data_IF_622458515465
#
_entry.id   IF_622458515465
#
_cell.length_a   1.000
_cell.length_b   1.000
_cell.length_c   1.000
_cell.angle_alpha   90.00
_cell.angle_beta   90.00
_cell.angle_gamma   90.00
#
_symmetry.space_group_name_H-M   'P 1'
#
loop_
_entity.id
_entity.type
_entity.pdbx_description
1 polymer ?
#
# COMPACT_ATOMS: atom_id res chain seq x y z
N UNK A 1 13.16 10.02 -17.10
CA UNK A 1 13.01 10.96 -15.51
C UNK A 1 13.67 9.88 -14.48
N UNK A 2 14.25 9.98 -13.60
CA UNK A 2 14.28 9.61 -12.43
C UNK A 2 13.55 9.62 -11.61
N UNK A 3 12.62 8.55 -11.01
CA UNK A 3 11.89 8.42 -10.24
C UNK A 3 12.12 8.86 -8.56
N UNK A 4 11.61 9.92 -8.04
CA UNK A 4 11.58 10.02 -6.52
C UNK A 4 10.69 9.73 -5.43
N UNK A 5 10.92 8.76 -5.14
CA UNK A 5 9.48 8.50 -3.67
C UNK A 5 9.43 8.97 -2.95
N UNK A 6 8.52 9.01 -2.37
CA UNK A 6 7.74 9.54 -0.66
C UNK A 6 7.01 8.16 -0.59
N UNK A 7 7.51 7.67 0.76
CA UNK A 7 6.90 7.14 1.49
C UNK A 7 5.67 7.49 2.70
N UNK A 8 4.62 7.48 3.02
CA UNK A 8 4.12 8.34 3.65
C UNK A 8 3.40 7.60 4.98
N UNK A 9 4.37 7.60 6.16
CA UNK A 9 3.88 6.25 6.93
C UNK A 9 4.79 5.51 7.97
N UNK A 10 5.29 5.68 8.39
CA UNK A 10 6.28 5.30 9.52
C UNK A 10 5.96 3.80 10.44
N UNK A 11 4.98 2.98 9.96
CA UNK A 11 4.40 1.96 10.23
C UNK A 11 4.83 0.34 10.16
N UNK A 12 4.90 -0.28 10.41
CA UNK A 12 5.40 -1.52 9.75
C UNK A 12 5.44 -2.12 8.41
N UNK A 13 4.26 -1.56 7.89
CA UNK A 13 4.40 -1.81 6.08
C UNK A 13 4.83 -0.82 5.37
N UNK A 14 5.32 1.03 6.07
CA UNK A 14 5.77 1.68 5.69
C UNK A 14 6.90 1.59 5.92
N UNK A 15 7.73 0.63 6.48
CA UNK A 15 9.08 0.29 7.23
C UNK A 15 9.07 -0.77 5.95
N UNK A 16 8.82 -1.67 6.06
CA UNK A 16 8.65 -2.60 4.78
C UNK A 16 9.10 -2.16 3.15
N UNK A 17 7.93 -0.99 3.43
CA UNK A 17 8.31 -0.72 1.30
C UNK A 17 9.27 0.08 1.26
N UNK A 18 9.62 1.05 2.08
CA UNK A 18 10.92 1.78 2.29
C UNK A 18 12.48 0.87 1.89
N UNK A 19 12.61 -0.43 2.66
CA UNK A 19 13.08 -1.20 2.54
C UNK A 19 13.18 -2.05 1.45
N UNK A 20 12.33 -2.43 0.33
CA UNK A 20 12.17 -2.88 -0.87
C UNK A 20 12.60 -1.89 -1.42
N UNK A 21 12.14 -0.35 -1.52
CA UNK A 21 12.42 0.72 -2.31
C UNK A 21 14.15 0.68 -2.55
N UNK A 22 14.43 0.87 -1.15
CA UNK A 22 16.47 1.20 -0.78
C UNK A 22 17.09 0.57 -1.63
N UNK A 23 16.51 -0.95 -1.33
CA UNK A 23 17.18 -2.88 -1.91
C UNK A 23 17.39 -1.89 -3.64
N UNK A 24 16.42 -1.56 -4.54
CA UNK A 24 16.18 -1.18 -5.70
C UNK A 24 17.38 0.10 -5.43
N UNK A 25 17.94 0.67 -5.08
CA UNK A 25 18.69 1.81 -4.82
C UNK A 25 17.89 2.85 -5.44
N UNK A 26 17.04 3.54 -4.83
CA UNK A 26 16.15 4.76 -4.76
C UNK A 26 16.39 4.79 -3.51
N UNK A 27 16.60 6.43 -3.67
CA UNK A 27 16.65 7.31 -2.74
C UNK A 27 14.93 7.35 -2.26
N UNK A 28 14.72 7.42 -1.10
CA UNK A 28 13.10 7.14 -0.56
C UNK A 28 12.99 8.78 0.82
N UNK A 29 12.47 9.49 0.22
CA UNK A 29 11.86 10.12 0.68
C UNK A 29 10.75 9.80 2.11
N UNK A 30 11.20 10.03 3.38
CA UNK A 30 10.77 8.84 4.26
C UNK A 30 9.40 10.12 5.14
N UNK A 31 8.53 9.67 5.09
CA UNK A 31 7.31 11.03 6.25
C UNK A 31 6.92 10.17 7.59
N UNK A 32 7.48 10.14 8.72
CA UNK A 32 7.13 9.87 9.57
C UNK A 32 6.54 11.08 10.87
N UNK A 33 5.51 10.58 11.17
CA UNK A 33 4.62 11.44 11.97
C UNK A 33 5.69 12.27 13.14
N UNK A 34 6.20 11.34 14.48
CA UNK A 34 6.82 11.55 15.13
C UNK A 34 8.03 12.44 15.31
N UNK A 35 8.53 13.48 15.60
CA UNK A 35 10.28 14.01 15.19
C UNK A 35 11.43 13.41 15.48
N UNK A 36 11.17 12.28 16.99
CA UNK A 36 11.80 12.01 18.22
C UNK A 36 11.87 10.55 17.27
N UNK A 37 11.02 10.09 16.27
CA UNK A 37 11.15 8.58 15.32
C UNK A 37 12.03 8.89 14.10
N UNK A 38 11.94 10.58 14.01
CA UNK A 38 12.46 10.73 12.74
C UNK A 38 14.29 10.73 12.80
N UNK A 39 14.75 10.91 14.18
CA UNK A 39 15.72 11.76 14.84
C UNK A 39 16.21 10.51 14.99
N UNK A 40 15.24 9.19 15.69
CA UNK A 40 16.22 7.92 15.81
C UNK A 40 16.53 7.62 14.47
N UNK A 41 15.61 7.38 13.70
CA UNK A 41 16.27 7.05 12.27
C UNK A 41 17.20 7.31 11.80
N UNK A 42 17.75 9.09 11.35
CA UNK A 42 18.33 9.51 10.83
C UNK A 42 19.91 8.74 12.01
N UNK A 43 19.76 8.61 13.34
CA UNK A 43 20.95 8.45 13.84
C UNK A 43 21.60 7.24 13.98
N UNK A 44 20.62 6.03 13.79
CA UNK A 44 20.62 4.33 14.02
C UNK A 44 20.13 4.03 12.66
N UNK A 45 19.82 4.61 11.62
CA UNK A 45 19.61 4.12 10.21
C UNK A 45 18.52 2.79 10.00
N UNK A 46 17.62 3.11 11.49
CA UNK A 46 16.48 1.73 11.83
C UNK A 46 15.11 2.32 12.54
N UNK A 47 14.12 2.05 12.12
CA UNK A 47 13.04 2.28 12.76
C UNK A 47 13.02 2.26 14.26
N UNK A 48 12.33 2.67 14.95
CA UNK A 48 12.73 3.07 16.58
C UNK A 48 11.50 1.67 17.23
N UNK A 49 10.31 1.43 16.40
CA UNK A 49 9.30 0.87 16.59
C UNK A 49 8.78 -0.38 16.02
N UNK A 50 9.39 -0.01 14.57
CA UNK A 50 8.86 -1.42 13.53
C UNK A 50 9.90 -1.80 12.74
N UNK A 51 10.17 -3.34 13.06
CA UNK A 51 10.99 -4.18 11.90
C UNK A 51 11.87 -3.44 12.41
N UNK A 52 12.94 -3.56 13.68
CA UNK A 52 14.01 -3.08 14.19
C UNK A 52 15.28 -3.69 13.69
N UNK A 53 14.96 -4.92 13.34
CA UNK A 53 16.21 -5.85 12.53
C UNK A 53 16.52 -4.81 10.93
N UNK A 54 15.68 -4.50 10.55
CA UNK A 54 15.81 -4.15 9.04
C UNK A 54 16.82 -2.64 9.25
N UNK A 55 17.61 -2.70 8.76
CA UNK A 55 18.71 -1.45 8.89
C UNK A 55 19.08 -0.63 7.76
N UNK A 56 18.92 0.36 7.63
CA UNK A 56 19.17 1.02 6.23
C UNK A 56 20.55 1.99 6.06
N UNK A 57 21.00 1.78 4.69
CA UNK A 57 21.69 3.07 4.23
C UNK A 57 21.04 4.32 4.37
N UNK A 58 21.63 5.03 5.34
CA UNK A 58 21.56 6.08 5.53
C UNK A 58 21.59 7.58 4.53
N UNK A 59 21.93 6.71 3.20
CA UNK A 59 22.31 8.00 2.02
C UNK A 59 21.26 7.79 1.24
N UNK A 60 20.72 6.64 1.42
CA UNK A 60 19.25 6.24 0.65
C UNK A 60 18.34 6.47 1.09
N UNK A 61 17.84 7.12 2.41
CA UNK A 61 16.52 7.29 3.32
C UNK A 61 16.74 8.97 3.42
N UNK A 62 15.59 9.73 3.46
CA UNK A 62 15.84 10.97 3.34
C UNK A 62 13.93 11.65 4.85
N UNK A 63 14.41 10.72 6.11
CA UNK A 63 13.36 10.57 7.25
C UNK A 63 13.26 12.23 7.23
N UNK A 64 11.84 12.71 7.53
CA UNK A 64 11.38 14.08 8.26
C UNK A 64 9.76 13.64 8.56
N UNK A 65 9.26 14.73 9.44
CA UNK A 65 8.29 15.08 10.26
C UNK A 65 7.58 16.00 9.58
N UNK A 66 7.87 16.35 8.41
CA UNK A 66 7.01 17.31 6.92
C UNK A 66 6.86 16.53 5.97
N UNK A 67 5.24 16.35 6.22
CA UNK A 67 4.77 15.79 5.43
C UNK A 67 5.29 16.57 3.60
N UNK A 68 4.96 17.98 3.84
CA UNK A 68 4.91 19.23 2.53
C UNK A 68 6.14 19.28 2.05
N UNK A 69 7.61 18.87 2.80
CA UNK A 69 9.08 19.09 2.72
C UNK A 69 9.26 17.15 1.91
N UNK A 70 8.38 16.04 2.20
CA UNK A 70 8.51 14.69 1.92
C UNK A 70 8.16 14.75 0.75
N UNK A 71 6.79 15.38 0.04
CA UNK A 71 5.96 15.13 -1.23
C UNK A 71 6.41 16.25 -2.11
N UNK A 72 6.76 17.19 -1.73
CA UNK A 72 7.34 18.31 -2.94
C UNK A 72 8.75 17.84 -3.20
N UNK A 73 9.73 16.80 -2.81
CA UNK A 73 10.84 16.59 -3.01
C UNK A 73 10.41 15.39 -4.28
N UNK A 74 9.16 14.84 -4.38
CA UNK A 74 8.81 13.44 -4.80
C UNK A 74 7.84 13.51 -6.07
N UNK A 75 7.70 12.84 -7.12
CA UNK A 75 7.26 12.71 -7.93
C UNK A 75 6.08 11.20 -7.98
N UNK A 76 6.37 9.94 -7.01
CA UNK A 76 5.94 8.83 -6.88
C UNK A 76 5.45 9.14 -5.29
N UNK A 77 4.24 9.34 -4.95
CA UNK A 77 3.90 9.27 -3.46
C UNK A 77 3.20 7.57 -3.18
N UNK A 78 3.77 7.08 -2.05
CA UNK A 78 3.35 5.26 -1.62
C UNK A 78 2.24 6.17 -0.16
N UNK A 79 0.97 6.08 -0.51
CA UNK A 79 0.26 5.94 0.98
C UNK A 79 0.68 4.77 1.71
N UNK A 80 1.04 4.90 3.14
CA UNK A 80 1.11 3.69 4.12
C UNK A 80 0.37 4.41 5.50
N UNK A 81 -0.26 5.41 5.28
CA UNK A 81 -0.78 6.19 6.37
C UNK A 81 -2.29 4.92 6.94
N UNK A 82 -2.57 4.71 7.96
CA UNK A 82 -3.71 4.30 8.10
C UNK A 82 -4.91 4.70 7.97
N UNK A 83 -6.06 4.26 7.03
CA UNK A 83 -7.10 4.82 6.55
C UNK A 83 -7.89 5.93 6.97
N UNK A 84 -8.08 6.05 8.68
CA UNK A 84 -8.96 7.10 9.65
C UNK A 84 -8.05 8.23 9.37
N UNK A 85 -6.60 7.94 9.05
CA UNK A 85 -6.22 9.45 9.40
C UNK A 85 -5.62 9.73 7.88
N UNK A 86 -5.72 9.17 6.71
CA UNK A 86 -5.52 9.77 5.33
C UNK A 86 -5.78 11.11 5.00
N UNK A 87 -7.08 11.63 5.08
CA UNK A 87 -7.60 12.58 4.34
C UNK A 87 -7.37 13.54 5.25
N UNK A 88 -7.09 13.44 7.20
CA UNK A 88 -6.37 14.30 7.30
C UNK A 88 -4.96 14.95 7.12
N UNK A 89 -4.01 14.24 6.80
CA UNK A 89 -2.86 14.07 6.21
C UNK A 89 -2.80 14.88 5.03
N UNK A 90 -3.74 13.99 4.27
CA UNK A 90 -3.74 14.82 2.23
C UNK A 90 -3.95 15.78 2.10
N UNK A 91 -5.32 16.58 3.27
CA UNK A 91 -5.48 18.12 3.36
C UNK A 91 -4.46 19.17 3.67
N UNK A 92 -3.41 18.69 4.33
CA UNK A 92 -2.44 19.60 4.56
C UNK A 92 -1.25 19.50 3.17
N UNK A 93 -1.73 18.67 1.98
CA UNK A 93 -0.73 18.88 1.10
C UNK A 93 -1.35 18.83 -0.32
N UNK A 94 -2.91 19.14 -0.52
CA UNK A 94 -3.77 19.04 -1.39
C UNK A 94 -3.13 19.55 -2.70
N UNK A 95 -2.87 20.68 -2.39
CA UNK A 95 -1.83 21.76 -3.68
C UNK A 95 -0.73 21.44 -4.19
N UNK A 96 -0.11 20.33 -3.51
CA UNK A 96 1.32 19.50 -3.96
C UNK A 96 0.89 17.91 -4.51
N UNK A 97 -0.24 18.06 -4.73
CA UNK A 97 -0.52 16.13 -5.56
C UNK A 97 -0.96 16.40 -6.92
N UNK A 98 -1.40 17.18 -7.13
CA UNK A 98 -0.94 17.29 -8.90
C UNK A 98 -0.15 17.61 -9.92
N UNK A 99 -0.52 16.21 -10.34
CA UNK A 99 0.52 15.61 -11.66
C UNK A 99 1.49 14.84 -10.98
N UNK A 100 1.60 14.31 -9.64
CA UNK A 100 1.99 13.17 -8.81
C UNK A 100 1.43 11.40 -9.13
N UNK A 101 2.07 10.67 -9.15
CA UNK A 101 1.51 9.46 -9.24
C UNK A 101 1.19 8.98 -8.15
N UNK A 102 -0.09 8.00 -7.38
CA UNK A 102 0.02 7.60 -5.87
C UNK A 102 -0.01 6.63 -5.79
N UNK A 103 0.14 5.96 -5.19
CA UNK A 103 -0.12 4.58 -4.83
C UNK A 103 -0.68 4.34 -3.79
N UNK A 104 -1.62 3.66 -3.36
CA UNK A 104 -2.16 3.26 -2.06
C UNK A 104 -1.54 1.84 -1.47
N UNK A 105 -0.78 1.68 -0.39
CA UNK A 105 -0.99 0.18 0.18
C UNK A 105 -1.92 0.08 1.28
N UNK A 106 -3.10 0.86 1.26
CA UNK A 106 -3.85 0.60 2.35
C UNK A 106 -4.94 -0.76 2.34
N UNK A 107 -5.47 -0.95 3.10
CA UNK A 107 -6.36 -2.02 3.08
C UNK A 107 -7.56 -1.38 3.99
N UNK A 108 -9.04 -0.95 3.02
CA UNK A 108 -10.01 -0.54 3.54
C UNK A 108 -10.34 0.45 3.01
N UNK A 109 -11.78 1.11 3.78
CA UNK A 109 -12.50 2.52 3.15
C UNK A 109 -11.64 3.64 4.03
N UNK A 110 -12.21 4.70 3.24
CA UNK A 110 -11.97 5.86 3.91
C UNK A 110 -13.07 6.25 4.95
N UNK A 111 -13.04 6.27 6.55
CA UNK A 111 -14.11 6.73 7.06
C UNK A 111 -15.27 7.52 6.85
N UNK A 112 -14.62 9.01 6.93
CA UNK A 112 -15.65 10.06 6.47
C UNK A 112 -16.11 10.14 5.00
N UNK A 113 -15.62 9.33 3.81
CA UNK A 113 -16.64 9.44 2.76
C UNK A 113 -17.03 7.48 2.63
N UNK A 114 -16.58 7.28 2.92
CA UNK A 114 -17.04 5.53 2.71
C UNK A 114 -16.55 5.18 1.32
N UNK A 115 -15.71 5.52 0.48
CA UNK A 115 -14.93 4.87 -0.45
C UNK A 115 -13.57 4.55 -0.55
N UNK A 116 -13.60 3.50 -1.06
CA UNK A 116 -11.94 3.06 -1.26
C UNK A 116 -11.21 4.04 -1.57
N UNK A 117 -9.74 4.23 -1.15
CA UNK A 117 -8.73 5.17 -1.38
C UNK A 117 -8.44 5.55 -2.90
N UNK A 118 -8.73 4.55 -3.69
CA UNK A 118 -8.86 4.80 -5.04
C UNK A 118 -9.80 5.92 -5.53
N UNK A 119 -11.16 5.49 -5.41
CA UNK A 119 -12.43 6.52 -5.20
C UNK A 119 -11.85 8.03 -4.67
N UNK A 120 -11.89 7.82 -3.34
CA UNK A 120 -11.63 8.80 -2.21
C UNK A 120 -10.65 9.95 -3.19
N UNK A 121 -9.35 9.40 -3.58
CA UNK A 121 -8.42 10.48 -4.41
C UNK A 121 -8.84 10.80 -5.29
N UNK A 122 -9.72 10.56 -6.38
CA UNK A 122 -9.75 10.69 -7.75
C UNK A 122 -11.41 11.60 -7.47
N UNK A 123 -12.46 11.11 -6.35
CA UNK A 123 -13.55 12.08 -5.78
C UNK A 123 -12.95 13.79 -5.57
N UNK A 124 -12.07 13.28 -4.03
CA UNK A 124 -11.87 14.93 -3.45
C UNK A 124 -10.60 15.33 -3.87
N UNK A 125 -9.53 14.62 -4.42
CA UNK A 125 -8.16 15.25 -4.22
C UNK A 125 -8.63 15.36 -6.34
N UNK A 126 -9.31 15.12 -7.01
CA UNK A 126 -9.61 14.95 -8.14
C UNK A 126 -8.03 14.46 -9.64
N UNK A 127 -7.39 13.66 -8.12
CA UNK A 127 -6.78 12.75 -9.24
C UNK A 127 -6.71 11.90 -10.41
N UNK A 128 -6.90 11.98 -11.41
CA UNK A 128 -7.10 10.94 -12.32
C UNK A 128 -6.54 9.76 -11.90
N UNK A 129 -7.27 8.72 -12.66
CA UNK A 129 -7.37 6.85 -11.91
C UNK A 129 -6.11 6.41 -12.79
N UNK A 130 -6.02 6.88 -13.94
CA UNK A 130 -3.99 6.71 -14.83
C UNK A 130 -3.47 7.01 -13.90
N UNK A 131 -3.27 8.16 -12.49
CA UNK A 131 -2.48 8.26 -11.80
C UNK A 131 -2.32 7.53 -10.52
N UNK A 132 -3.09 6.49 -10.09
CA UNK A 132 -3.66 6.22 -9.14
C UNK A 132 -3.27 4.79 -9.21
N UNK A 133 -2.36 4.16 -8.11
CA UNK A 133 -1.86 2.35 -8.37
C UNK A 133 -2.46 1.96 -6.85
N UNK A 134 -2.55 0.58 -6.85
CA UNK A 134 -2.75 0.00 -5.55
C UNK A 134 -1.27 -1.03 -5.24
N UNK A 135 -0.65 -1.41 -4.09
CA UNK A 135 -0.03 -2.12 -3.87
C UNK A 135 -0.52 -3.03 -2.48
N UNK A 136 -1.01 -4.56 -2.90
CA UNK A 136 -1.30 -5.17 -2.08
C UNK A 136 -0.60 -6.58 -2.11
N UNK A 137 -1.17 -7.57 -1.30
CA UNK A 137 -0.81 -9.07 -2.00
C UNK A 137 -0.88 -10.03 -0.54
N UNK A 138 -0.44 -11.04 -0.38
CA UNK A 138 -0.09 -12.13 0.52
C UNK A 138 1.30 -11.91 1.01
N UNK A 139 1.38 -10.65 1.66
CA UNK A 139 3.11 -9.47 1.96
C UNK A 139 2.73 -9.16 3.27
N UNK A 140 3.45 -10.35 4.57
CA UNK A 140 3.32 -9.34 5.76
C UNK A 140 5.19 -8.76 6.36
N UNK A 141 4.85 -7.95 6.78
CA UNK A 141 6.08 -6.35 6.87
C UNK A 141 6.98 -7.49 7.66
N UNK A 142 6.65 -8.15 8.70
CA UNK A 142 7.82 -8.44 9.21
C UNK A 142 8.64 -10.00 8.83
N UNK A 143 7.84 -10.43 7.62
CA UNK A 143 8.40 -11.91 6.67
C UNK A 143 9.28 -10.92 5.66
N UNK A 144 8.90 -9.38 5.38
CA UNK A 144 9.91 -8.79 3.98
C UNK A 144 10.97 -8.21 4.87
N UNK A 145 11.35 -8.25 6.26
CA UNK A 145 12.45 -7.93 6.76
C UNK A 145 13.03 -8.93 7.11
N UNK A 146 12.59 -10.03 7.17
CA UNK A 146 13.25 -11.76 7.23
C UNK A 146 13.87 -11.83 5.74
N UNK A 147 13.46 -11.24 4.93
CA UNK A 147 13.62 -11.88 3.22
C UNK A 147 12.99 -13.19 2.91
N UNK A 148 11.97 -13.31 3.53
CA UNK A 148 11.32 -14.42 2.85
C UNK A 148 10.06 -14.32 1.80
N UNK A 149 9.89 -15.30 1.42
CA UNK A 149 9.18 -14.95 -0.51
C UNK A 149 8.09 -14.72 -0.05
N UNK A 150 8.03 -13.81 -0.47
CA UNK A 150 6.78 -12.87 -0.42
C UNK A 150 6.09 -12.60 -2.03
N UNK A 151 4.75 -11.79 -2.21
CA UNK A 151 4.17 -11.88 -3.60
C UNK A 151 3.28 -10.40 -3.02
N UNK A 152 3.46 -10.11 -4.38
CA UNK A 152 2.84 -8.50 -4.16
C UNK A 152 1.84 -8.68 -5.60
N UNK A 153 1.03 -7.73 -5.65
CA UNK A 153 -0.03 -7.20 -6.87
C UNK A 153 0.24 -5.27 -6.70
N UNK A 154 0.85 -5.38 -7.86
CA UNK A 154 0.76 -3.80 -8.45
C UNK A 154 -0.50 -3.40 -9.28
N UNK A 155 -1.66 -3.11 -8.84
CA UNK A 155 -2.18 -2.40 -10.32
C UNK A 155 -2.55 -1.31 -10.43
N UNK A 156 -2.81 -0.62 -11.48
CA UNK A 156 -2.63 0.94 -11.68
C UNK A 156 -3.28 0.41 -13.75
N UNK A 157 -4.11 1.64 -13.94
CA UNK A 157 -4.89 1.75 -15.05
C UNK A 157 -3.72 2.02 -16.20
N UNK A 158 -2.39 2.89 -15.37
CA UNK A 158 -1.75 3.34 -16.24
C UNK A 158 -0.69 1.84 -16.31
N UNK A 159 -0.31 1.24 -17.04
CA UNK A 159 0.23 0.07 -17.19
C UNK A 159 2.01 0.51 -16.74
N UNK A 160 2.29 1.46 -17.45
CA UNK A 160 4.05 2.42 -17.53
C UNK A 160 4.01 2.06 -15.68
N UNK A 161 3.06 3.22 -14.87
CA UNK A 161 3.31 3.51 -14.24
C UNK A 161 3.42 2.18 -13.14
N UNK A 162 2.39 1.25 -13.27
CA UNK A 162 2.41 -0.23 -12.71
C UNK A 162 3.61 -1.07 -12.95
N UNK A 163 4.60 -0.88 -14.11
CA UNK A 163 5.57 -1.67 -13.91
C UNK A 163 6.52 -0.86 -13.58
N UNK A 164 6.40 0.25 -13.98
CA UNK A 164 7.85 1.38 -12.84
C UNK A 164 8.07 0.69 -11.36
N UNK A 165 6.81 1.03 -10.70
CA UNK A 165 6.34 0.45 -9.36
C UNK A 165 6.98 -0.68 -8.80
N UNK A 166 6.53 -1.65 -9.57
CA UNK A 166 6.69 -2.97 -9.37
C UNK A 166 8.08 -3.51 -9.80
N UNK A 167 9.06 -3.08 -10.93
CA UNK A 167 10.14 -3.19 -10.74
C UNK A 167 11.37 -2.32 -8.99
N UNK A 168 10.45 -1.38 -8.98
CA UNK A 168 11.11 -0.59 -7.62
C UNK A 168 10.97 -1.89 -6.55
N UNK A 169 9.89 -2.39 -6.30
CA UNK A 169 9.33 -3.07 -5.71
C UNK A 169 9.98 -5.06 -5.57
N UNK A 170 10.56 -5.17 -6.82
CA UNK A 170 11.11 -6.46 -6.82
C UNK A 170 12.34 -6.67 -6.57
N UNK A 171 12.78 -7.62 -5.92
CA UNK A 171 13.80 -8.39 -5.30
C UNK A 171 14.24 -9.99 -5.33
N UNK A 172 14.94 -10.69 -5.12
CA UNK A 172 15.03 -11.98 -4.84
C UNK A 172 14.32 -12.81 -4.08
N UNK A 173 13.46 -12.13 -2.98
CA UNK A 173 12.60 -12.60 -2.22
C UNK A 173 11.17 -11.91 -2.45
N UNK A 174 11.12 -10.94 -2.98
CA UNK A 174 9.68 -10.09 -3.68
C UNK A 174 9.42 -10.44 -5.13
N UNK A 175 8.30 -11.09 -5.02
CA UNK A 175 7.12 -10.94 -6.50
C UNK A 175 6.64 -10.32 -6.85
N UNK A 176 6.47 -9.90 -7.74
CA UNK A 176 5.60 -8.84 -7.58
C UNK A 176 4.42 -8.91 -9.45
N UNK A 177 3.25 -9.18 -9.43
CA UNK A 177 2.01 -9.20 -10.49
C UNK A 177 1.83 -7.70 -10.95
N UNK A 178 2.12 -6.82 -12.52
CA UNK A 178 1.15 -5.99 -12.40
C UNK A 178 -0.48 -6.64 -13.35
N UNK A 179 -1.00 -5.95 -12.40
CA UNK A 179 -2.75 -5.33 -13.05
C UNK A 179 -3.34 -4.19 -13.70
N UNK A 180 -4.00 -4.49 -14.15
CA UNK A 180 -4.66 -2.89 -14.13
C UNK A 180 -5.98 -3.08 -13.74
N UNK A 181 -6.37 -3.96 -13.23
CA UNK A 181 -7.75 -3.45 -12.50
C UNK A 181 -7.66 -3.32 -10.88
N UNK A 182 -7.30 -1.92 -11.24
CA UNK A 182 -7.13 -0.72 -9.70
C UNK A 182 -7.92 -1.08 -8.69
N UNK A 183 -9.74 -0.92 -9.37
CA UNK A 183 -10.60 -1.09 -9.08
C UNK A 183 -11.13 -2.56 -7.80
N UNK A 184 -11.05 -3.67 -8.78
CA UNK A 184 -11.00 -5.32 -8.37
C UNK A 184 -9.90 -5.78 -7.22
N UNK A 185 -8.22 -5.02 -7.44
CA UNK A 185 -7.33 -5.38 -6.60
C UNK A 185 -7.88 -4.52 -4.87
N UNK A 186 -8.01 -3.79 -5.43
CA UNK A 186 -8.36 -3.14 -4.16
C UNK A 186 -9.54 -3.29 -3.22
N UNK A 187 -10.70 -3.81 -3.96
CA UNK A 187 -11.94 -4.05 -3.19
C UNK A 187 -11.17 -5.81 -2.46
N UNK A 188 -10.86 -6.63 -3.35
CA UNK A 188 -10.21 -8.17 -2.39
C UNK A 188 -9.11 -7.59 -1.32
N UNK A 189 -8.71 -6.48 -1.76
CA UNK A 189 -7.72 -6.10 -0.09
C UNK A 189 -8.58 -6.11 0.96
N UNK A 190 -9.56 -4.69 0.42
CA UNK A 190 -10.70 -4.68 1.82
C UNK A 190 -11.33 -5.63 2.19
N UNK A 191 -11.70 -6.46 1.24
CA UNK A 191 -12.71 -7.72 1.34
C UNK A 191 -12.05 -8.98 2.32
N UNK A 192 -10.73 -9.55 1.94
CA UNK A 192 -9.91 -10.34 2.10
C UNK A 192 -10.07 -10.21 4.33
N UNK A 193 -10.19 -9.02 4.61
CA UNK A 193 -10.36 -8.74 6.02
C UNK A 193 -11.03 -9.34 6.74
N UNK A 194 -12.33 -8.76 5.83
CA UNK A 194 -13.55 -9.25 6.68
C UNK A 194 -13.74 -10.12 6.62
N UNK A 195 -13.70 -11.59 5.51
CA UNK A 195 -13.69 -12.66 5.28
C UNK A 195 -12.82 -13.79 6.14
N UNK A 196 -11.34 -13.11 6.82
CA UNK A 196 -10.70 -13.41 7.47
C UNK A 196 -11.25 -13.45 8.97
N UNK A 197 -11.96 -12.12 8.96
CA UNK A 197 -12.63 -12.64 10.69
C UNK A 197 -13.63 -13.51 10.81
N UNK A 198 -14.88 -13.56 9.14
CA UNK A 198 -15.84 -14.87 9.76
C UNK A 198 -15.11 -16.18 9.62
N UNK A 199 -14.56 -16.04 9.05
CA UNK A 199 -13.50 -17.71 9.61
C UNK A 199 -13.12 -17.84 10.45
N UNK A 200 -12.58 -16.66 11.53
CA UNK A 200 -12.35 -17.14 12.47
C UNK A 200 -13.26 -17.44 13.77
N UNK A 201 -14.57 -16.22 13.28
CA UNK A 201 -15.97 -16.85 14.27
C UNK A 201 -16.33 -18.04 13.84
N UNK A 202 -16.60 -18.33 12.60
CA UNK A 202 -16.66 -19.72 12.54
C UNK A 202 -16.17 -20.68 12.93
N UNK A 203 -14.39 -20.34 12.90
CA UNK A 203 -13.37 -21.96 13.55
C UNK A 203 -13.91 -21.75 15.20
N UNK A 204 -14.15 -20.69 16.12
CA UNK A 204 -14.43 -20.32 17.30
C UNK A 204 -15.18 -21.00 18.15
N UNK A 205 -16.70 -20.85 17.22
CA UNK A 205 -17.70 -21.39 16.78
C UNK A 205 -17.74 -23.36 16.76
N UNK A 206 -16.57 -23.83 16.40
CA UNK A 206 -16.53 -25.25 16.26
C UNK A 206 -17.05 -25.40 14.75
N UNK A 207 -17.37 -24.76 14.02
CA UNK A 207 -17.48 -25.30 12.51
C UNK A 207 -15.76 -26.04 11.80
N UNK A 208 -16.08 -27.21 11.38
CA UNK A 208 -15.31 -27.99 10.77
C UNK A 208 -14.63 -27.10 9.50
N UNK A 209 -13.80 -28.45 8.98
CA UNK A 209 -13.17 -27.52 8.21
C UNK A 209 -13.40 -27.74 6.61
N UNK A 210 -14.91 -28.94 6.40
CA UNK A 210 -15.24 -28.59 5.44
C UNK A 210 -16.29 -27.30 5.20
N UNK A 211 -16.82 -26.83 6.34
CA UNK A 211 -17.84 -25.72 6.05
C UNK A 211 -16.51 -24.50 6.21
N UNK A 212 -15.68 -24.45 6.81
CA UNK A 212 -13.97 -23.43 6.30
C UNK A 212 -14.17 -23.41 5.00
N UNK A 213 -13.59 -24.53 4.05
CA UNK A 213 -13.14 -25.15 3.14
C UNK A 213 -14.23 -24.35 2.25
N UNK A 214 -15.87 -24.66 2.36
CA UNK A 214 -16.77 -23.55 1.63
C UNK A 214 -16.75 -22.26 1.68
N UNK A 215 -16.78 -21.97 3.18
CA UNK A 215 -16.68 -20.32 3.59
C UNK A 215 -15.55 -19.89 2.63
N UNK A 216 -14.17 -20.06 2.54
CA UNK A 216 -13.45 -19.36 1.75
C UNK A 216 -13.98 -19.94 0.35
N UNK A 217 -14.15 -20.87 -0.25
CA UNK A 217 -14.63 -20.63 -1.73
C UNK A 217 -15.72 -19.77 -2.28
N UNK A 218 -16.57 -19.47 -1.24
CA UNK A 218 -17.16 -18.59 -1.43
C UNK A 218 -17.41 -17.32 -1.37
N UNK A 219 -15.97 -16.62 -0.10
CA UNK A 219 -15.69 -15.52 -0.44
C UNK A 219 -14.76 -15.18 -1.61
N UNK A 220 -14.26 -16.49 -2.09
CA UNK A 220 -13.03 -16.36 -3.34
C UNK A 220 -14.10 -15.73 -4.52
N UNK A 221 -15.19 -16.73 -4.18
CA UNK A 221 -16.12 -16.76 -5.62
C UNK A 221 -16.79 -15.28 -5.45
N UNK A 222 -17.70 -14.85 -4.74
CA UNK A 222 -17.94 -13.42 -4.28
C UNK A 222 -16.98 -12.41 -5.08
N UNK A 223 -15.74 -12.20 -4.71
CA UNK A 223 -14.70 -11.09 -4.81
C UNK A 223 -14.50 -11.49 -7.00
N UNK A 224 -14.40 -12.83 -7.26
CA UNK A 224 -14.60 -12.51 -8.60
C UNK A 224 -15.81 -12.50 -9.24
N UNK A 225 -16.67 -12.73 -8.55
CA UNK A 225 -18.13 -12.32 -9.12
C UNK A 225 -18.58 -10.86 -9.56
N UNK A 226 -17.83 -10.43 -8.09
CA UNK A 226 -18.06 -8.53 -8.51
C UNK A 226 -16.66 -8.06 -9.58
N UNK A 227 -15.80 -8.68 -9.83
CA UNK A 227 -14.69 -7.93 -10.56
C UNK A 227 -14.89 -8.36 -11.80
N UNK A 228 -14.60 -9.84 -11.74
CA UNK A 228 -14.30 -10.74 -13.32
C UNK A 228 -15.97 -10.95 -14.19
N UNK A 229 -17.08 -10.49 -13.82
CA UNK A 229 -18.17 -10.87 -14.52
C UNK A 229 -18.29 -9.48 -14.93
N UNK A 230 -18.36 -8.42 -14.31
CA UNK A 230 -18.61 -6.66 -15.32
C UNK A 230 -18.42 -6.29 -16.54
N UNK A 231 -18.57 -6.84 -17.45
CA UNK A 231 -18.83 -6.22 -18.48
C UNK A 231 -20.68 -6.84 -18.92
N UNK A 232 -21.48 -6.35 -18.29
CA UNK A 232 -22.84 -6.87 -18.43
C UNK A 232 -22.93 -5.57 -19.93
N UNK A 233 -22.52 -6.45 -20.84
CA UNK A 233 -23.58 -5.74 -21.97
C UNK A 233 -24.73 -5.81 -21.61
N UNK A 234 -25.33 -4.08 -21.31
CA UNK A 234 -26.52 -3.68 -21.68
C UNK A 234 -27.01 -3.87 -22.92
N UNK A 235 -27.63 -5.01 -23.26
CA UNK A 235 -28.48 -5.03 -24.82
C UNK A 235 -29.81 -4.14 -24.37
#
# INVERSE_FOLDING_TARGET
MNNTYAVLGGGSWGTAIVKMLCENNNIVNWYIRNEEDVLFVKKKGRNSKYLQSVVFDKSKINPSSSIRKTVSKSNIIILAIPSPFLDTELKKISDLLKGKVLFSALKGVIPESHLIVSEHLNEFYKIPFSKIGIITGPCHAEEVALEKLSYLTVACKNVINGQEMANSLMSSYIKVKVSKDTMGVEYAAMLKNIYAIVAGICHGLGYGDNFQSVLISSCVRAVSYTHLTLPTKRI
#
